data_IF_503311163722
#
_entry.id   IF_503311163722
#
_cell.length_a   1.000
_cell.length_b   1.000
_cell.length_c   1.000
_cell.angle_alpha   90.00
_cell.angle_beta   90.00
_cell.angle_gamma   90.00
#
_symmetry.space_group_name_H-M   'P 1'
#
loop_
_entity.id
_entity.type
_entity.pdbx_description
1 polymer ?
#
# COMPACT_ATOMS: atom_id res chain seq x y z
N UNK A 1 -5.16 -28.31 -23.41
CA UNK A 1 -5.41 -27.11 -22.35
C UNK A 1 -5.63 -28.04 -20.88
N UNK A 2 -4.35 -28.11 -20.21
CA UNK A 2 -4.04 -28.23 -18.96
C UNK A 2 -4.63 -27.32 -18.20
N UNK A 3 -5.74 -28.17 -17.52
CA UNK A 3 -6.71 -27.57 -16.34
C UNK A 3 -5.30 -27.38 -15.35
N UNK A 4 -4.41 -26.45 -14.86
CA UNK A 4 -3.53 -26.71 -14.01
C UNK A 4 -4.74 -26.58 -12.22
N UNK A 5 -4.54 -27.89 -11.77
CA UNK A 5 -5.44 -27.97 -10.79
C UNK A 5 -5.35 -26.73 -9.45
N UNK A 6 -5.91 -25.87 -8.85
CA UNK A 6 -5.46 -24.89 -8.17
C UNK A 6 -4.53 -25.92 -7.23
N UNK A 7 -3.81 -25.10 -6.16
CA UNK A 7 -3.06 -25.41 -5.26
C UNK A 7 -4.28 -25.57 -3.94
N UNK A 8 -4.00 -26.48 -2.69
CA UNK A 8 -4.57 -26.02 -1.47
C UNK A 8 -4.02 -24.32 -1.24
N UNK A 9 -3.23 -24.25 -1.20
CA UNK A 9 -2.90 -22.81 -0.88
C UNK A 9 -3.30 -21.96 -1.73
N UNK A 10 -3.44 -21.73 -3.00
CA UNK A 10 -4.21 -20.82 -3.66
C UNK A 10 -5.88 -20.84 -3.38
N UNK A 11 -6.64 -22.44 -2.99
CA UNK A 11 -8.04 -22.29 -2.89
C UNK A 11 -7.99 -21.54 -1.46
N UNK A 12 -7.16 -21.77 -0.49
CA UNK A 12 -7.67 -21.03 0.57
C UNK A 12 -7.18 -19.33 0.35
N UNK A 13 -5.88 -18.61 -0.29
CA UNK A 13 -6.16 -17.54 -0.94
C UNK A 13 -7.22 -16.94 -1.16
N UNK A 14 -7.54 -17.49 -2.33
CA UNK A 14 -8.94 -16.93 -3.03
C UNK A 14 -10.29 -17.28 -2.10
N UNK A 15 -10.56 -17.85 -1.53
CA UNK A 15 -11.35 -18.11 -0.73
C UNK A 15 -11.61 -16.80 0.74
N UNK A 16 -10.17 -16.84 0.87
CA UNK A 16 -10.01 -15.66 1.87
C UNK A 16 -9.98 -13.85 1.43
N UNK A 17 -9.46 -14.33 -0.08
CA UNK A 17 -10.00 -12.71 -0.86
C UNK A 17 -11.24 -11.90 -0.93
N UNK A 18 -12.28 -13.52 -0.64
CA UNK A 18 -13.73 -13.30 -1.07
C UNK A 18 -14.13 -12.81 0.21
N UNK A 19 -13.54 -13.50 1.10
CA UNK A 19 -14.70 -13.24 2.63
C UNK A 19 -13.87 -12.01 3.23
N UNK A 20 -12.20 -11.90 2.91
CA UNK A 20 -12.23 -10.50 3.57
C UNK A 20 -12.70 -9.20 2.58
N UNK A 21 -12.96 -9.15 1.52
CA UNK A 21 -13.31 -8.30 0.85
C UNK A 21 -14.65 -7.83 0.95
N UNK A 22 -15.40 -8.98 1.34
CA UNK A 22 -17.14 -8.74 1.35
C UNK A 22 -17.05 -7.99 3.32
N UNK A 23 -16.33 -8.50 3.92
CA UNK A 23 -16.72 -8.63 5.70
C UNK A 23 -15.93 -7.52 6.20
N UNK A 24 -14.56 -7.49 5.48
CA UNK A 24 -13.45 -6.80 6.44
C UNK A 24 -13.03 -8.21 7.22
N UNK A 25 -11.28 -7.56 7.67
CA UNK A 25 -10.75 -8.59 8.31
C UNK A 25 -11.57 -8.59 9.52
N UNK A 26 -11.79 -7.92 10.39
CA UNK A 26 -12.49 -7.94 11.62
C UNK A 26 -13.48 -9.01 11.94
N UNK A 27 -14.98 -8.64 10.13
CA UNK A 27 -16.46 -9.59 10.06
C UNK A 27 -15.48 -10.76 9.95
N UNK A 28 -14.43 -11.10 9.17
CA UNK A 28 -14.30 -12.41 8.32
C UNK A 28 -14.12 -13.85 9.25
N UNK A 29 -14.23 -14.31 8.55
CA UNK A 29 -15.00 -16.04 9.28
C UNK A 29 -13.81 -16.87 8.85
N UNK A 30 -13.09 -17.57 9.93
CA UNK A 30 -11.86 -18.27 9.47
C UNK A 30 -12.74 -20.04 8.77
N UNK A 31 -13.86 -20.23 9.75
CA UNK A 31 -14.78 -21.55 9.49
C UNK A 31 -15.19 -21.38 7.63
N UNK A 32 -15.61 -19.87 7.66
CA UNK A 32 -16.43 -19.73 6.14
C UNK A 32 -15.01 -19.83 4.96
N UNK A 33 -13.81 -19.00 5.62
CA UNK A 33 -13.14 -19.60 4.47
C UNK A 33 -12.56 -21.02 4.47
N UNK A 34 -12.39 -21.52 5.55
CA UNK A 34 -12.39 -23.19 5.35
C UNK A 34 -13.12 -24.53 4.31
N UNK A 35 -14.78 -23.85 4.67
CA UNK A 35 -15.10 -24.27 4.20
C UNK A 35 -15.72 -23.86 3.01
N UNK A 36 -15.65 -22.71 2.20
CA UNK A 36 -15.81 -22.04 0.93
C UNK A 36 -14.19 -22.79 -0.04
N UNK A 37 -13.39 -22.89 0.45
CA UNK A 37 -11.63 -23.17 0.05
C UNK A 37 -11.71 -24.53 0.14
N UNK A 38 -12.85 -25.95 0.30
CA UNK A 38 -13.03 -26.95 0.43
C UNK A 38 -12.07 -27.68 1.14
N UNK A 39 -11.37 -26.99 2.19
CA UNK A 39 -10.72 -27.78 3.18
C UNK A 39 -10.48 -28.21 4.26
N UNK A 40 -10.02 -28.94 5.06
CA UNK A 40 -10.17 -28.99 6.64
C UNK A 40 -9.36 -28.22 7.26
N UNK A 41 -10.12 -27.75 8.52
CA UNK A 41 -9.43 -26.70 9.61
C UNK A 41 -8.00 -27.03 10.09
N UNK A 42 -7.73 -28.37 10.05
CA UNK A 42 -6.36 -29.22 10.15
C UNK A 42 -5.27 -28.82 9.06
N UNK A 43 -5.86 -29.12 7.47
CA UNK A 43 -5.14 -28.84 6.87
C UNK A 43 -4.79 -27.02 6.36
N UNK A 44 -5.46 -26.43 6.68
CA UNK A 44 -5.41 -24.70 6.88
C UNK A 44 -4.41 -24.22 8.05
N UNK A 45 -4.07 -25.27 9.08
CA UNK A 45 -3.58 -24.78 10.05
C UNK A 45 -2.08 -25.38 9.63
N UNK A 46 -1.77 -26.03 8.81
CA UNK A 46 -0.68 -26.82 8.21
C UNK A 46 -0.11 -25.59 6.87
N UNK A 47 -1.15 -24.43 6.61
CA UNK A 47 -0.41 -23.64 6.22
C UNK A 47 0.23 -22.33 6.72
N UNK A 48 -1.31 -21.58 7.51
CA UNK A 48 -1.55 -20.68 8.30
C UNK A 48 -1.05 -21.01 9.97
N UNK A 49 -0.77 -19.85 10.41
CA UNK A 49 -1.23 -19.87 12.20
C UNK A 49 -2.35 -19.46 12.42
N UNK A 50 -2.68 -18.50 11.81
CA UNK A 50 -3.79 -17.65 12.34
C UNK A 50 -4.61 -17.24 10.98
N UNK A 51 -5.84 -16.30 11.38
CA UNK A 51 -6.47 -15.59 10.42
C UNK A 51 -5.29 -13.91 9.77
N UNK A 52 -5.16 -13.69 10.97
CA UNK A 52 -3.98 -12.48 10.88
C UNK A 52 -2.88 -12.91 9.76
N UNK A 53 -2.71 -14.13 9.99
CA UNK A 53 -1.34 -14.84 8.87
C UNK A 53 -1.77 -14.50 7.85
N UNK A 54 -3.18 -15.30 7.44
CA UNK A 54 -3.31 -15.64 5.92
C UNK A 54 -3.54 -14.28 5.49
N UNK A 55 -4.06 -13.17 6.45
CA UNK A 55 -4.52 -12.21 5.87
C UNK A 55 -3.13 -11.35 5.29
N UNK A 56 -2.14 -11.54 6.47
CA UNK A 56 -0.98 -10.83 6.09
C UNK A 56 -0.34 -11.42 4.72
N UNK A 57 -0.63 -12.78 4.57
CA UNK A 57 0.29 -13.28 3.18
C UNK A 57 -0.12 -12.88 1.51
N UNK A 58 -1.55 -11.98 1.84
CA UNK A 58 -2.18 -11.67 0.52
C UNK A 58 -1.76 -10.01 0.66
N UNK A 59 -1.99 -9.51 1.72
CA UNK A 59 -1.61 -8.12 2.20
C UNK A 59 -0.32 -7.67 1.75
N UNK A 60 0.75 -8.13 2.32
CA UNK A 60 2.11 -8.01 2.60
C UNK A 60 3.16 -8.23 1.47
N UNK A 61 2.88 -8.34 0.03
CA UNK A 61 3.45 -8.69 -0.78
C UNK A 61 3.06 -6.92 -1.58
N UNK A 62 1.91 -6.47 -1.62
CA UNK A 62 1.92 -5.43 -2.03
C UNK A 62 1.79 -4.05 -0.98
N UNK A 63 1.78 -4.44 0.15
CA UNK A 63 2.31 -3.33 1.18
C UNK A 63 3.48 -3.31 0.75
N UNK A 64 4.47 -3.88 0.85
CA UNK A 64 6.28 -3.72 0.86
C UNK A 64 5.91 -3.26 -0.44
N UNK A 65 5.79 -3.69 -2.07
CA UNK A 65 6.10 -2.70 -3.08
C UNK A 65 5.37 -1.90 -3.01
N UNK A 66 4.85 -1.17 -2.61
CA UNK A 66 4.48 0.24 -2.51
C UNK A 66 5.36 0.89 -1.51
N UNK A 67 4.94 0.47 -0.14
CA UNK A 67 6.11 1.41 0.60
C UNK A 67 7.64 1.23 0.16
N UNK A 68 7.76 0.26 -0.43
CA UNK A 68 9.67 0.35 -0.85
C UNK A 68 9.92 0.88 -1.82
N UNK A 69 9.28 0.85 -3.05
CA UNK A 69 9.08 1.83 -4.25
C UNK A 69 8.92 3.24 -3.80
N UNK A 70 8.30 3.76 -3.10
CA UNK A 70 7.82 5.01 -2.22
C UNK A 70 9.18 5.59 -1.21
N UNK A 71 9.80 4.79 -0.32
CA UNK A 71 10.89 5.16 0.45
C UNK A 71 12.07 5.25 -0.74
N UNK A 72 12.57 4.05 -1.74
CA UNK A 72 13.58 4.37 -2.72
C UNK A 72 13.37 5.80 -3.17
N UNK A 73 12.22 6.39 -3.88
CA UNK A 73 11.91 7.08 -4.80
C UNK A 73 12.22 8.73 -3.71
N UNK A 74 11.58 8.70 -2.31
CA UNK A 74 11.93 9.47 -1.51
C UNK A 74 13.21 9.60 -1.32
N UNK A 75 14.06 8.73 -0.99
CA UNK A 75 15.39 8.36 -0.42
C UNK A 75 16.64 8.86 -1.77
N UNK A 76 16.29 8.27 -3.12
CA UNK A 76 16.93 8.62 -4.29
C UNK A 76 16.96 10.56 -4.75
N UNK A 77 15.68 10.95 -4.37
CA UNK A 77 15.43 12.52 -4.32
C UNK A 77 16.04 13.31 -3.39
N UNK A 78 16.28 12.82 -2.18
CA UNK A 78 17.01 13.59 -0.98
C UNK A 78 18.41 13.23 -0.93
N UNK A 79 19.09 12.38 -1.69
CA UNK A 79 20.42 12.14 -1.64
C UNK A 79 20.98 12.89 -3.02
N UNK A 80 20.01 13.50 -4.07
CA UNK A 80 20.52 14.41 -4.69
C UNK A 80 21.42 15.75 -4.51
N UNK A 81 22.24 16.51 -4.67
CA UNK A 81 22.80 17.49 -4.30
C UNK A 81 21.70 18.55 -4.59
N UNK A 82 21.56 19.72 -3.28
CA UNK A 82 20.51 20.85 -3.28
C UNK A 82 20.03 21.25 -4.41
N UNK A 83 21.28 21.50 -5.27
CA UNK A 83 20.76 22.50 -6.25
C UNK A 83 20.55 21.91 -7.97
N UNK A 84 20.16 20.69 -7.50
CA UNK A 84 19.73 19.88 -8.50
C UNK A 84 18.15 19.24 -8.15
N UNK A 85 17.93 19.21 -6.88
CA UNK A 85 16.48 18.62 -7.06
C UNK A 85 15.34 19.62 -7.46
N UNK A 86 15.46 20.75 -7.52
CA UNK A 86 13.88 21.30 -8.52
C UNK A 86 13.74 21.42 -9.53
N UNK A 87 15.37 20.27 -10.23
CA UNK A 87 14.97 20.10 -11.98
C UNK A 87 14.43 19.17 -11.93
N UNK A 88 14.68 18.05 -11.06
CA UNK A 88 14.17 16.35 -11.23
C UNK A 88 13.40 16.51 -10.10
N UNK A 89 12.12 16.99 -9.54
CA UNK A 89 10.99 16.81 -9.18
C UNK A 89 10.05 16.32 -9.75
N UNK A 90 10.08 17.08 -10.36
CA UNK A 90 8.75 16.77 -11.81
C UNK A 90 8.76 15.12 -12.14
N UNK A 91 9.78 14.84 -12.49
CA UNK A 91 10.23 13.67 -13.22
C UNK A 91 9.92 12.78 -12.08
N UNK A 92 10.95 13.11 -10.96
CA UNK A 92 10.56 11.91 -10.15
C UNK A 92 9.19 11.56 -9.62
N UNK A 93 8.65 12.84 -9.35
CA UNK A 93 6.69 12.09 -9.10
C UNK A 93 6.37 11.50 -9.83
N UNK A 94 6.40 12.06 -11.27
CA UNK A 94 5.63 11.15 -12.55
C UNK A 94 6.15 10.07 -12.45
N UNK A 95 6.97 9.75 -12.63
CA UNK A 95 7.75 8.56 -12.80
C UNK A 95 7.14 7.19 -11.65
N UNK A 96 7.31 7.97 -10.42
CA UNK A 96 6.94 7.23 -9.13
C UNK A 96 5.03 6.83 -9.16
N UNK A 97 4.40 8.08 -9.39
CA UNK A 97 3.27 7.90 -9.49
C UNK A 97 2.05 7.29 -10.79
N UNK A 98 2.99 7.11 -11.74
CA UNK A 98 3.14 6.27 -12.93
C UNK A 98 3.11 4.48 -12.50
N UNK A 99 4.16 4.04 -11.94
CA UNK A 99 4.67 2.83 -11.59
C UNK A 99 3.54 2.80 -10.60
N UNK A 100 3.23 3.46 -9.65
CA UNK A 100 2.05 3.36 -8.60
C UNK A 100 0.84 2.55 -9.14
N UNK A 101 0.44 3.71 -10.04
CA UNK A 101 -1.12 3.36 -11.07
C UNK A 101 -1.10 1.79 -11.33
N UNK A 102 0.20 1.72 -12.78
CA UNK A 102 0.64 0.76 -12.92
C UNK A 102 0.14 -0.71 -12.16
N UNK A 103 1.06 -0.76 -11.05
CA UNK A 103 1.19 -1.54 -9.90
C UNK A 103 -0.12 -2.63 -9.61
N UNK A 104 -0.71 -1.13 -9.07
CA UNK A 104 -2.27 -1.06 -8.63
C UNK A 104 -3.36 -1.51 -9.41
N UNK A 105 -3.30 -1.04 -10.76
CA UNK A 105 -4.00 -1.94 -11.85
C UNK A 105 -3.51 -3.80 -11.70
N UNK A 106 -2.56 -4.17 -11.61
CA UNK A 106 -1.91 -5.18 -11.77
C UNK A 106 -2.47 -6.14 -10.61
N UNK A 107 -2.14 -5.49 -9.53
CA UNK A 107 -2.28 -6.20 -7.91
C UNK A 107 -4.07 -5.34 -7.21
N UNK A 108 -4.88 -4.93 -8.53
CA UNK A 108 -6.12 -4.66 -7.50
C UNK A 108 -6.61 -5.15 -7.04
N UNK A 109 -7.30 -6.40 -6.32
CA UNK A 109 -8.07 -6.62 -5.37
C UNK A 109 -6.75 -7.01 -3.94
N UNK A 110 -5.55 -7.40 -4.15
CA UNK A 110 -4.69 -7.21 -2.60
C UNK A 110 -4.97 -6.00 -2.33
N UNK A 111 -4.45 -5.07 -3.19
CA UNK A 111 -4.22 -3.66 -2.87
C UNK A 111 -5.29 -2.68 -2.31
N UNK A 112 -7.06 -3.56 -2.92
CA UNK A 112 -7.98 -2.96 -2.37
C UNK A 112 -8.25 -3.65 -0.90
N UNK A 113 -7.83 -4.89 -0.91
CA UNK A 113 -8.00 -5.58 0.79
C UNK A 113 -7.53 -4.53 1.58
N UNK A 114 -6.11 -4.18 0.74
CA UNK A 114 -4.48 -3.50 2.01
C UNK A 114 -5.57 -2.21 2.49
N UNK A 115 -5.79 -1.52 1.43
CA UNK A 115 -6.48 0.34 1.27
C UNK A 115 -7.36 0.03 2.32
N UNK A 116 -8.55 -1.08 2.33
CA UNK A 116 -9.87 -0.61 2.40
C UNK A 116 -10.09 -1.88 3.68
N UNK A 117 -10.15 -2.47 3.75
CA UNK A 117 -10.52 -3.54 4.69
C UNK A 117 -9.34 -4.63 5.74
N UNK A 118 -8.37 -3.77 6.29
CA UNK A 118 -7.34 -4.13 6.90
C UNK A 118 -7.38 -3.52 8.30
N UNK A 119 -8.94 -2.91 8.92
CA UNK A 119 -8.75 -2.46 10.13
C UNK A 119 -8.68 -3.73 11.28
N UNK A 120 -8.25 -3.66 11.58
CA UNK A 120 -7.92 -4.69 13.19
C UNK A 120 -6.54 -5.41 12.98
N UNK A 121 -5.66 -4.83 11.84
CA UNK A 121 -4.76 -5.67 11.65
C UNK A 121 -3.40 -4.56 12.03
N UNK A 122 -1.72 -5.36 11.49
CA UNK A 122 -0.67 -3.98 11.73
C UNK A 122 -0.59 -3.30 10.03
N UNK A 123 -1.89 -3.60 9.66
CA UNK A 123 -1.89 -2.74 7.96
C UNK A 123 -3.27 -1.76 7.91
N UNK A 124 -3.87 -1.66 9.31
CA UNK A 124 -4.21 -0.80 9.47
C UNK A 124 -4.02 0.64 9.10
N UNK A 125 -2.95 1.09 9.27
CA UNK A 125 -2.30 2.89 9.24
C UNK A 125 -1.53 2.78 8.21
N UNK A 126 -1.28 1.80 6.81
CA UNK A 126 -0.88 1.75 6.08
C UNK A 126 -0.43 3.09 5.12
N UNK A 127 -2.25 3.51 4.68
CA UNK A 127 -1.68 4.81 3.80
C UNK A 127 -1.67 6.00 5.05
N UNK A 128 -2.00 6.05 6.10
CA UNK A 128 -1.87 7.16 7.09
C UNK A 128 0.26 7.29 7.20
N UNK A 129 0.46 5.98 7.31
CA UNK A 129 2.39 6.00 7.22
C UNK A 129 2.69 6.00 5.86
N UNK A 130 2.29 6.29 4.68
CA UNK A 130 2.58 6.77 3.33
C UNK A 130 2.70 8.30 3.54
N UNK A 131 1.41 8.74 4.00
CA UNK A 131 1.17 10.42 4.33
C UNK A 131 2.34 10.88 5.54
N UNK A 132 2.54 10.16 6.39
CA UNK A 132 3.62 11.02 7.45
C UNK A 132 5.11 10.85 6.82
N UNK A 133 5.51 9.63 6.00
CA UNK A 133 6.61 9.80 5.16
C UNK A 133 6.80 11.36 4.09
N UNK A 134 5.68 11.28 3.06
CA UNK A 134 5.61 12.07 2.23
C UNK A 134 5.80 13.57 2.90
N UNK A 135 4.92 14.10 4.20
CA UNK A 135 5.11 15.54 5.03
C UNK A 135 6.27 15.73 5.15
N UNK A 136 7.68 14.21 5.98
CA UNK A 136 8.30 14.50 6.48
C UNK A 136 9.66 15.00 5.20
N UNK A 137 9.59 13.80 3.87
CA UNK A 137 10.06 14.27 2.77
C UNK A 137 9.89 15.79 2.59
N UNK A 138 8.52 16.30 2.12
CA UNK A 138 8.32 17.37 1.45
C UNK A 138 8.72 18.66 2.27
N UNK A 139 8.90 18.54 3.92
CA UNK A 139 9.19 19.67 4.64
C UNK A 139 10.98 19.62 4.49
N UNK A 140 11.60 18.46 4.18
CA UNK A 140 13.25 18.55 4.20
C UNK A 140 13.74 19.56 2.67
N UNK A 141 12.40 18.90 2.25
CA UNK A 141 12.39 19.49 0.33
C UNK A 141 12.43 20.95 0.48
N UNK A 142 11.17 21.78 1.16
CA UNK A 142 11.12 23.16 1.34
C UNK A 142 12.47 23.95 2.16
N UNK A 143 13.03 23.07 3.15
CA UNK A 143 14.67 23.65 3.70
C UNK A 143 15.45 24.08 2.60
N UNK A 144 15.71 22.90 1.61
CA UNK A 144 16.99 23.01 0.62
C UNK A 144 16.36 24.13 -0.09
N UNK A 145 14.82 24.13 -0.54
CA UNK A 145 14.85 25.23 -1.20
C UNK A 145 14.91 27.02 -0.98
N UNK A 146 14.90 26.64 0.45
CA UNK A 146 15.29 28.11 1.30
C UNK A 146 16.94 28.13 1.31
N UNK A 147 17.74 27.28 1.45
CA UNK A 147 18.74 27.27 1.40
C UNK A 147 19.47 28.00 0.03
N UNK A 148 18.35 27.32 -1.15
CA UNK A 148 18.88 27.71 -2.36
C UNK A 148 18.53 29.74 -2.41
N UNK A 149 17.82 29.82 -1.72
CA UNK A 149 17.64 31.49 -1.59
C UNK A 149 15.95 31.57 -2.53
N UNK A 150 14.97 30.47 -2.68
CA UNK A 150 13.93 30.18 -3.24
C UNK A 150 13.00 31.11 -2.06
N UNK A 151 12.09 32.22 -2.24
CA UNK A 151 11.23 32.63 -1.75
C UNK A 151 9.33 31.63 -1.67
N UNK A 152 9.57 30.86 -0.81
CA UNK A 152 8.71 29.67 -0.32
C UNK A 152 7.59 30.00 0.93
N UNK A 153 6.71 29.70 0.04
CA UNK A 153 5.38 30.08 1.58
C UNK A 153 6.19 29.24 2.54
N UNK A 154 5.76 29.38 4.27
CA UNK A 154 5.68 28.68 5.05
C UNK A 154 4.66 27.88 4.97
N UNK A 155 5.13 26.56 5.02
CA UNK A 155 3.67 25.45 4.88
C UNK A 155 3.66 24.83 6.36
N UNK A 156 2.98 24.94 7.15
CA UNK A 156 2.48 24.03 8.25
C UNK A 156 2.88 22.65 8.06
N UNK A 157 2.80 21.52 9.14
CA UNK A 157 2.84 20.36 8.79
C UNK A 157 1.42 19.73 8.97
N UNK A 158 0.23 20.38 9.50
CA UNK A 158 -1.41 20.50 9.22
C UNK A 158 -1.42 20.28 7.83
N UNK A 159 -1.05 21.42 6.83
CA UNK A 159 -1.53 21.99 5.49
C UNK A 159 -0.78 20.56 4.84
N UNK A 160 0.61 20.42 5.18
CA UNK A 160 1.01 19.59 3.99
C UNK A 160 0.47 18.08 4.67
N UNK A 161 0.38 17.52 5.69
CA UNK A 161 -0.46 16.48 5.78
C UNK A 161 -2.35 16.33 5.27
N UNK A 162 -2.35 17.24 5.21
CA UNK A 162 -3.49 17.36 4.58
C UNK A 162 -3.89 17.18 2.84
N UNK A 163 -2.72 18.00 2.38
CA UNK A 163 -1.99 17.71 0.92
C UNK A 163 -1.99 16.62 0.66
N UNK A 164 -1.24 16.00 1.41
CA UNK A 164 -0.61 14.87 0.93
C UNK A 164 -1.48 13.80 1.19
N UNK A 165 -2.61 13.55 2.46
CA UNK A 165 -4.05 12.60 2.31
C UNK A 165 -4.67 12.56 1.31
N UNK A 166 -4.76 13.83 0.51
CA UNK A 166 -5.63 14.17 -0.38
C UNK A 166 -5.21 13.66 -1.89
N UNK A 167 -3.71 13.63 -2.08
CA UNK A 167 -2.90 13.21 -3.41
C UNK A 167 -3.14 11.71 -2.98
N UNK A 168 -2.76 10.82 -1.71
CA UNK A 168 -2.67 9.61 -1.95
C UNK A 168 -4.41 9.16 -1.93
N UNK A 169 -5.48 9.49 -0.98
CA UNK A 169 -6.77 9.04 -1.05
C UNK A 169 -7.14 9.33 -2.91
N UNK A 170 -6.96 10.20 -3.76
CA UNK A 170 -7.19 10.24 -5.43
C UNK A 170 -6.27 9.69 -5.79
N UNK A 171 -5.55 8.81 -5.83
CA UNK A 171 -4.85 8.05 -6.49
C UNK A 171 -5.39 6.76 -6.10
N UNK A 172 -5.57 6.40 -4.72
CA UNK A 172 -6.18 5.33 -4.20
C UNK A 172 -7.69 5.06 -4.81
N UNK A 173 -8.46 6.24 -5.00
CA UNK A 173 -10.13 5.86 -5.46
C UNK A 173 -10.17 4.96 -7.46
N UNK A 174 -8.78 4.87 -7.56
CA UNK A 174 -8.53 3.49 -8.83
C UNK A 174 -9.30 2.55 -8.52
N UNK A 175 -8.91 2.12 -6.85
CA UNK A 175 -8.89 1.00 -6.66
C UNK A 175 -10.80 0.39 -5.81
N UNK A 176 -10.91 2.01 -5.33
CA UNK A 176 -12.36 1.53 -4.61
C UNK A 176 -13.16 1.72 -5.40
N UNK A 177 -13.34 2.32 -7.04
CA UNK A 177 -14.52 2.46 -7.68
C UNK A 177 -13.75 1.94 -9.35
#
# INVERSE_FOLDING_TARGET
>A
MEETTATTLEKIQEAAMDEFLDKGFLGASLRQIVKNAGVTTGAFYGYFSSKEALFASIVEPPAKALMGKFMEAQTSFAELPEEQQPDHMGEESSSYVHWMVNYICQHREPVKLLLTRAEGTSYEHFVHNMVEVEVEYTLQYMEVLRHLGKDIPVLDRSLCHIIASGMFNGVFEIVVH
#
